data_IF_287957653079
#
_entry.id   IF_287957653079
#
_cell.length_a   1.000
_cell.length_b   1.000
_cell.length_c   1.000
_cell.angle_alpha   90.00
_cell.angle_beta   90.00
_cell.angle_gamma   90.00
#
_symmetry.space_group_name_H-M   'P 1'
#
loop_
_entity.id
_entity.type
_entity.pdbx_description
1 polymer ?
#
# COMPACT_ATOMS: atom_id res chain seq x y z
N UNK A 1 -11.87 7.64 12.31
CA UNK A 1 -11.61 6.91 10.78
C UNK A 1 -9.49 7.02 10.89
N UNK A 2 -8.72 6.05 10.73
CA UNK A 2 -7.62 5.45 11.32
C UNK A 2 -7.15 5.38 10.27
N UNK A 3 -5.39 5.83 10.52
CA UNK A 3 -4.72 5.25 8.78
C UNK A 3 -4.30 3.88 8.34
N UNK A 4 -4.85 3.81 7.16
CA UNK A 4 -3.91 2.47 6.31
C UNK A 4 -2.94 2.86 5.68
N UNK A 5 -2.24 1.96 5.30
CA UNK A 5 -0.82 2.05 4.19
C UNK A 5 -1.37 1.18 3.52
N UNK A 6 -1.62 1.53 2.12
CA UNK A 6 -2.07 0.46 0.73
C UNK A 6 -0.76 0.56 0.39
N UNK A 7 -0.75 -0.41 -0.44
CA UNK A 7 0.70 -1.12 -1.34
C UNK A 7 0.50 0.05 -2.66
N UNK A 8 1.29 1.15 -2.99
CA UNK A 8 1.55 1.22 -4.42
C UNK A 8 1.36 0.37 -5.54
N UNK A 9 0.64 0.76 -7.07
CA UNK A 9 1.06 -0.05 -7.79
C UNK A 9 2.82 0.50 -8.17
N UNK A 10 3.24 -0.94 -9.07
CA UNK A 10 4.92 -0.85 -9.25
C UNK A 10 4.04 -0.66 -10.88
N UNK A 11 5.29 0.59 -11.24
CA UNK A 11 5.59 0.92 -13.30
C UNK A 11 5.16 -0.37 -13.64
N UNK A 12 4.86 -0.56 -14.56
CA UNK A 12 5.53 -1.61 -15.66
C UNK A 12 6.70 -1.13 -16.58
N UNK A 13 7.42 -2.74 -16.73
CA UNK A 13 8.94 -2.53 -17.24
C UNK A 13 9.17 -1.34 -18.35
N UNK A 14 10.10 -0.50 -18.10
CA UNK A 14 10.38 0.57 -19.13
C UNK A 14 10.02 1.76 -19.22
N UNK A 15 8.71 1.93 -18.22
CA UNK A 15 7.99 3.04 -17.74
C UNK A 15 8.34 3.94 -16.47
N UNK A 16 9.31 3.20 -16.17
CA UNK A 16 9.91 3.46 -14.29
C UNK A 16 9.79 4.93 -14.14
N UNK A 17 11.01 6.05 -15.17
CA UNK A 17 10.71 7.16 -14.84
C UNK A 17 9.91 7.98 -15.15
N UNK A 18 9.21 7.70 -15.94
CA UNK A 18 7.60 8.31 -16.63
C UNK A 18 6.36 7.81 -15.44
N UNK A 19 6.47 6.74 -14.07
CA UNK A 19 5.94 6.27 -13.42
C UNK A 19 5.69 7.56 -12.29
N UNK A 20 7.43 7.42 -12.07
CA UNK A 20 7.90 8.24 -10.95
C UNK A 20 8.30 9.87 -10.74
N UNK A 21 7.92 10.67 -12.27
CA UNK A 21 7.43 11.92 -12.95
C UNK A 21 6.46 12.11 -12.15
N UNK A 22 5.08 10.91 -12.70
CA UNK A 22 3.70 11.50 -12.87
C UNK A 22 3.48 11.34 -11.25
N UNK A 23 3.82 10.51 -10.21
CA UNK A 23 4.08 10.40 -8.78
C UNK A 23 4.49 11.24 -8.11
N UNK A 24 5.75 12.17 -8.57
CA UNK A 24 5.59 13.49 -7.65
C UNK A 24 5.09 14.72 -8.28
N UNK A 25 4.22 14.52 -9.14
CA UNK A 25 3.24 15.76 -9.68
C UNK A 25 2.03 15.49 -8.23
N UNK A 26 1.46 14.31 -8.81
CA UNK A 26 0.76 13.97 -7.93
C UNK A 26 0.89 14.48 -6.26
N UNK A 27 1.99 13.91 -5.81
CA UNK A 27 2.07 14.46 -4.55
C UNK A 27 2.31 16.37 -4.73
N UNK A 28 2.65 17.15 -5.55
CA UNK A 28 2.43 18.49 -5.62
C UNK A 28 1.00 18.87 -5.59
N UNK A 29 0.50 18.29 -6.17
CA UNK A 29 -1.10 18.41 -6.02
C UNK A 29 -2.03 18.06 -4.71
N UNK A 30 -1.56 17.06 -3.85
CA UNK A 30 -1.61 16.31 -2.80
C UNK A 30 -1.36 17.95 -1.50
N UNK A 31 -0.69 18.29 -1.75
CA UNK A 31 0.15 19.41 -0.89
C UNK A 31 -0.08 20.85 -1.56
N UNK A 32 -1.69 21.23 -2.31
CA UNK A 32 -2.40 22.27 -2.92
C UNK A 32 -1.34 22.80 -4.07
N UNK A 33 0.16 21.78 -4.06
CA UNK A 33 0.77 23.35 -5.36
C UNK A 33 0.12 22.61 -6.76
N UNK A 34 0.03 23.02 -7.83
CA UNK A 34 0.35 22.93 -9.08
C UNK A 34 1.34 22.75 -10.07
N UNK A 35 1.81 21.54 -10.62
CA UNK A 35 3.01 20.84 -11.19
C UNK A 35 3.15 22.34 -12.59
N UNK A 36 4.12 22.78 -12.56
CA UNK A 36 4.76 23.68 -13.86
C UNK A 36 5.41 23.29 -14.85
N UNK A 37 5.75 21.71 -14.97
CA UNK A 37 6.30 20.97 -15.67
C UNK A 37 6.00 19.68 -16.43
N UNK A 38 6.19 19.17 -17.14
CA UNK A 38 6.14 17.73 -17.83
C UNK A 38 5.47 17.58 -18.87
N UNK A 39 4.62 16.67 -19.30
CA UNK A 39 3.65 16.19 -20.39
C UNK A 39 2.64 16.55 -20.69
N UNK A 40 1.70 16.55 -19.32
CA UNK A 40 0.38 17.17 -19.00
C UNK A 40 0.53 18.29 -18.38
N UNK A 41 1.21 19.81 -18.39
CA UNK A 41 1.20 20.73 -18.28
C UNK A 41 0.86 21.42 -19.75
N UNK A 42 0.21 22.00 -19.84
CA UNK A 42 -0.22 23.33 -20.68
C UNK A 42 0.81 24.60 -19.74
N UNK A 43 1.55 24.90 -20.78
CA UNK A 43 2.87 26.37 -20.31
C UNK A 43 1.87 27.68 -20.10
N UNK A 44 0.75 27.28 -20.85
CA UNK A 44 0.06 28.84 -20.59
C UNK A 44 0.40 29.66 -22.20
N UNK A 45 -0.22 30.35 -23.04
CA UNK A 45 0.14 30.87 -23.60
C UNK A 45 0.34 32.32 -23.68
N UNK A 46 1.26 32.82 -24.55
CA UNK A 46 2.19 34.39 -24.32
C UNK A 46 1.35 35.12 -24.84
N UNK A 47 0.62 36.12 -24.60
CA UNK A 47 -0.11 36.90 -25.64
C UNK A 47 0.82 37.56 -26.83
N UNK A 48 0.15 38.01 -27.70
CA UNK A 48 1.34 37.81 -29.25
C UNK A 48 1.72 39.39 -29.03
N UNK A 49 1.37 40.33 -27.54
CA UNK A 49 1.99 41.81 -27.28
C UNK A 49 2.13 41.58 -26.17
N UNK A 50 2.88 40.13 -25.45
CA UNK A 50 4.03 40.18 -24.71
C UNK A 50 3.29 40.80 -22.97
N UNK A 51 2.35 40.84 -22.97
CA UNK A 51 1.71 41.83 -21.78
C UNK A 51 1.27 40.90 -20.55
N UNK A 52 0.90 39.45 -20.96
CA UNK A 52 0.38 38.29 -20.35
C UNK A 52 0.77 37.09 -20.37
N UNK A 53 1.36 36.34 -19.94
CA UNK A 53 1.53 34.73 -19.56
C UNK A 53 -0.01 34.63 -18.76
N UNK A 54 -0.88 33.60 -19.39
CA UNK A 54 -1.68 32.31 -18.80
C UNK A 54 -0.97 31.74 -17.93
N UNK A 55 -1.58 31.29 -16.70
CA UNK A 55 -0.69 30.40 -15.70
C UNK A 55 -0.98 28.95 -16.51
N UNK A 56 0.03 27.91 -16.20
CA UNK A 56 0.40 26.79 -16.64
C UNK A 56 -0.86 26.19 -16.21
N UNK A 57 -1.72 25.42 -16.75
CA UNK A 57 -2.93 24.29 -16.64
C UNK A 57 -2.38 22.89 -16.65
N UNK A 58 -2.75 22.39 -15.35
CA UNK A 58 -2.49 20.59 -15.32
C UNK A 58 -4.01 19.89 -16.10
N UNK A 59 -3.47 18.84 -16.94
CA UNK A 59 -4.25 18.32 -17.08
C UNK A 59 -4.35 16.82 -16.06
N UNK A 60 -5.10 17.10 -15.04
CA UNK A 60 -4.85 15.81 -13.95
C UNK A 60 -5.62 14.99 -14.22
N UNK A 61 -6.74 14.83 -15.09
CA UNK A 61 -7.73 13.29 -15.93
C UNK A 61 -6.43 12.57 -17.23
N UNK A 62 -6.02 13.08 -17.73
CA UNK A 62 -5.00 12.71 -18.72
C UNK A 62 -3.98 11.92 -17.95
N UNK A 63 -3.32 12.72 -16.92
CA UNK A 63 -2.24 12.40 -15.95
C UNK A 63 -2.44 10.85 -15.16
N UNK A 64 -3.80 10.87 -14.57
CA UNK A 64 -4.47 10.31 -14.15
C UNK A 64 -4.48 8.79 -14.54
N UNK A 65 -4.91 8.75 -16.26
CA UNK A 65 -5.79 8.02 -16.98
C UNK A 65 -3.81 6.97 -17.38
N UNK A 66 -3.11 8.02 -17.15
CA UNK A 66 -2.07 7.35 -17.69
C UNK A 66 -1.22 6.69 -16.40
N UNK A 67 -1.15 7.30 -15.12
CA UNK A 67 -0.51 6.47 -14.40
C UNK A 67 -1.27 5.14 -13.92
N UNK A 68 -2.88 5.09 -14.33
CA UNK A 68 -3.43 3.81 -14.46
C UNK A 68 -2.66 3.02 -14.91
N UNK A 69 -2.33 3.26 -16.89
CA UNK A 69 -1.86 2.29 -17.55
C UNK A 69 -0.56 2.10 -17.30
N UNK A 70 0.29 2.68 -16.40
CA UNK A 70 1.59 2.70 -16.37
C UNK A 70 1.85 1.40 -14.57
N UNK A 71 0.67 1.34 -14.02
CA UNK A 71 0.39 0.67 -12.99
C UNK A 71 0.37 -0.39 -13.18
N UNK A 72 1.33 -1.31 -12.27
CA UNK A 72 1.00 -2.92 -12.06
C UNK A 72 0.59 -2.86 -10.41
N UNK A 73 -0.80 -3.46 -10.01
CA UNK A 73 -1.14 -3.77 -9.28
C UNK A 73 -0.34 -4.66 -8.04
N UNK A 74 -0.85 -4.99 -6.92
CA UNK A 74 -0.10 -5.93 -5.89
C UNK A 74 -0.14 -7.41 -6.33
N UNK A 75 -1.40 -7.19 -6.82
CA UNK A 75 -2.01 -8.65 -6.79
C UNK A 75 -1.90 -9.27 -7.70
N UNK A 76 -1.28 -8.26 -9.09
CA UNK A 76 -0.44 -9.48 -10.35
C UNK A 76 1.19 -9.29 -9.66
N UNK A 77 1.87 -8.86 -9.55
CA UNK A 77 2.96 -9.22 -8.77
C UNK A 77 2.78 -9.95 -7.19
N UNK A 78 1.88 -10.32 -7.44
CA UNK A 78 1.87 -11.66 -5.98
C UNK A 78 1.68 -12.88 -7.21
N UNK A 79 1.31 -12.91 -8.24
CA UNK A 79 0.68 -13.96 -9.17
C UNK A 79 -1.15 -14.62 -8.13
N UNK A 80 -1.79 -13.23 -7.82
CA UNK A 80 -2.91 -14.11 -7.04
C UNK A 80 -3.72 -14.87 -8.15
N UNK A 81 -4.38 -15.76 -8.05
CA UNK A 81 -5.42 -17.04 -8.48
C UNK A 81 -6.55 -15.86 -8.81
N UNK A 82 -7.37 -16.12 -9.79
CA UNK A 82 -8.26 -15.59 -10.85
C UNK A 82 -9.30 -16.39 -10.71
N UNK A 83 -10.13 -15.61 -10.26
CA UNK A 83 -12.33 -16.61 -10.09
C UNK A 83 -12.08 -17.11 -11.64
N UNK A 84 -12.78 -18.38 -11.76
CA UNK A 84 -12.96 -18.52 -13.49
C UNK A 84 -11.37 -19.12 -13.63
N UNK A 85 -11.08 -18.63 -13.29
CA UNK A 85 -9.35 -19.69 -13.94
C UNK A 85 -8.39 -20.58 -13.04
N UNK A 86 -8.69 -19.88 -11.93
CA UNK A 86 -7.83 -20.63 -11.43
C UNK A 86 -8.53 -21.50 -10.13
N UNK A 87 -8.26 -23.06 -10.01
CA UNK A 87 -8.92 -23.41 -9.20
C UNK A 87 -8.89 -23.25 -7.76
N UNK A 88 -7.93 -22.21 -7.15
CA UNK A 88 -7.94 -22.03 -5.61
C UNK A 88 -8.48 -21.39 -5.84
N UNK A 89 -8.91 -20.07 -6.43
CA UNK A 89 -9.81 -18.99 -6.46
C UNK A 89 -11.41 -19.90 -6.58
N UNK A 90 -11.50 -20.49 -7.34
CA UNK A 90 -12.79 -20.74 -7.32
C UNK A 90 -13.43 -21.61 -6.31
N UNK A 91 -12.13 -22.57 -5.39
CA UNK A 91 -12.95 -23.08 -4.13
C UNK A 91 -12.80 -22.23 -3.58
N UNK A 92 -12.26 -20.89 -3.05
CA UNK A 92 -12.58 -20.05 -1.93
C UNK A 92 -13.78 -19.52 -2.09
N UNK A 93 -14.06 -18.97 -3.01
CA UNK A 93 -15.55 -18.30 -3.09
C UNK A 93 -16.88 -19.52 -2.92
N UNK A 94 -16.69 -21.19 -3.30
CA UNK A 94 -17.29 -21.88 -2.75
C UNK A 94 -17.28 -22.24 -1.74
N UNK A 95 -16.36 -21.56 -0.64
CA UNK A 95 -16.18 -21.96 0.92
C UNK A 95 -16.86 -20.74 1.21
N UNK A 96 -16.52 -19.53 1.05
CA UNK A 96 -16.98 -18.15 1.25
C UNK A 96 -18.08 -18.13 0.71
N UNK A 97 -19.08 -18.43 -0.05
CA UNK A 97 -20.67 -18.98 0.22
C UNK A 97 -21.08 -19.90 0.99
N UNK A 98 -20.65 -21.06 1.27
CA UNK A 98 -21.29 -22.33 2.10
C UNK A 98 -20.53 -21.12 3.56
N UNK A 99 -20.18 -20.48 3.88
CA UNK A 99 -19.74 -19.68 5.11
C UNK A 99 -20.86 -18.22 4.97
N UNK A 100 -21.83 -18.09 4.18
CA UNK A 100 -22.89 -16.60 4.16
C UNK A 100 -22.09 -15.39 4.06
N UNK A 101 -21.13 -15.49 3.20
CA UNK A 101 -20.34 -14.20 3.04
C UNK A 101 -21.04 -13.53 1.75
N UNK A 102 -21.84 -14.25 0.86
CA UNK A 102 -22.34 -13.72 -0.12
C UNK A 102 -23.90 -14.07 -0.28
N UNK A 103 -24.83 -13.09 -0.36
CA UNK A 103 -26.07 -12.80 -0.13
C UNK A 103 -26.53 -12.91 -1.55
N UNK A 104 -26.39 -14.36 -2.02
CA UNK A 104 -26.13 -14.99 -3.70
C UNK A 104 -27.32 -16.26 -3.50
N UNK A 105 -28.02 -16.64 -4.71
CA UNK A 105 -29.24 -17.61 -4.47
C UNK A 105 -28.10 -19.20 -4.55
N UNK A 106 -26.63 -19.18 -5.14
CA UNK A 106 -26.06 -20.12 -4.95
C UNK A 106 -24.53 -20.12 -5.87
N UNK A 107 -23.33 -21.30 -5.03
CA UNK A 107 -21.89 -20.88 -5.33
C UNK A 107 -21.77 -20.50 -6.55
N UNK A 108 -22.81 -21.38 -7.62
CA UNK A 108 -22.61 -20.94 -9.19
C UNK A 108 -22.65 -19.41 -9.64
N UNK A 109 -23.85 -18.96 -8.90
CA UNK A 109 -23.55 -17.33 -9.50
C UNK A 109 -22.71 -16.53 -8.06
N UNK A 110 -22.24 -16.90 -7.25
CA UNK A 110 -20.85 -16.07 -6.46
C UNK A 110 -19.68 -15.98 -7.73
N UNK A 111 -19.74 -17.49 -8.27
CA UNK A 111 -18.40 -17.38 -9.18
C UNK A 111 -18.62 -16.85 -10.22
N UNK A 112 -19.90 -16.77 -10.70
CA UNK A 112 -20.13 -15.80 -12.28
C UNK A 112 -20.17 -14.56 -11.68
N UNK A 113 -20.73 -13.82 -10.59
CA UNK A 113 -20.45 -12.61 -10.20
C UNK A 113 -19.30 -12.19 -10.01
N UNK A 114 -17.90 -12.79 -9.47
CA UNK A 114 -16.56 -12.94 -9.02
C UNK A 114 -15.57 -13.20 -10.13
N UNK A 115 -16.08 -13.59 -11.15
CA UNK A 115 -15.33 -14.05 -12.35
C UNK A 115 -14.39 -12.67 -12.79
N UNK A 116 -13.03 -13.37 -12.77
CA UNK A 116 -11.88 -12.45 -13.24
C UNK A 116 -11.73 -11.07 -11.88
N UNK A 117 -11.68 -11.34 -10.48
CA UNK A 117 -11.56 -11.31 -9.67
C UNK A 117 -10.66 -12.19 -9.08
N UNK A 118 -9.30 -11.33 -8.13
CA UNK A 118 -8.37 -11.96 -7.84
C UNK A 118 -8.13 -12.39 -5.99
N UNK A 119 -8.47 -13.49 -6.00
CA UNK A 119 -8.66 -13.61 -4.43
C UNK A 119 -7.55 -14.03 -3.80
N UNK A 120 -7.18 -13.04 -3.38
CA UNK A 120 -5.95 -12.32 -2.43
C UNK A 120 -6.61 -13.69 -0.74
N UNK A 121 -7.43 -14.03 -0.38
CA UNK A 121 -7.70 -14.65 0.80
C UNK A 121 -7.21 -16.04 0.50
N UNK A 122 -7.54 -16.59 -0.93
CA UNK A 122 -6.91 -18.02 -1.06
C UNK A 122 -5.62 -18.09 -1.11
N UNK A 123 -4.80 -17.35 -1.14
CA UNK A 123 -3.07 -17.17 -1.27
C UNK A 123 -2.34 -17.26 0.57
N UNK A 124 -1.62 -17.87 0.26
CA UNK A 124 -1.02 -18.92 1.74
C UNK A 124 -0.81 -17.26 2.61
N UNK A 125 -0.24 -17.24 4.10
CA UNK A 125 0.37 -16.19 4.71
C UNK A 125 1.63 -15.73 4.15
N UNK A 126 2.04 -14.72 3.87
CA UNK A 126 3.55 -14.07 3.81
C UNK A 126 3.35 -12.46 4.15
N UNK A 127 5.05 -12.24 4.37
CA UNK A 127 5.26 -10.44 4.56
C UNK A 127 3.88 -9.39 3.84
N UNK A 128 3.61 -9.63 2.96
CA UNK A 128 2.91 -9.22 1.71
C UNK A 128 1.50 -8.76 2.71
N UNK A 129 0.91 -9.83 3.75
CA UNK A 129 -0.15 -10.07 4.40
C UNK A 129 0.25 -9.61 5.73
N UNK A 130 0.04 -8.41 6.10
CA UNK A 130 0.33 -7.99 7.30
C UNK A 130 -0.61 -8.37 8.62
N UNK A 131 0.10 -8.82 9.71
CA UNK A 131 -0.43 -9.19 10.77
C UNK A 131 -1.57 -8.05 11.36
N UNK A 132 -0.98 -7.11 11.08
CA UNK A 132 -1.99 -5.15 11.97
C UNK A 132 -2.62 -5.01 10.45
N UNK A 133 -3.81 -5.65 10.21
CA UNK A 133 -4.52 -4.86 8.94
C UNK A 133 -6.20 -4.94 9.78
N UNK A 134 -6.93 -3.52 8.51
CA UNK A 134 -7.99 -3.72 8.94
C UNK A 134 -8.63 -4.64 7.51
N UNK A 135 -8.05 -5.37 6.43
CA UNK A 135 -8.60 -5.71 5.45
C UNK A 135 -10.09 -6.39 5.43
N UNK A 136 -10.55 -5.78 4.43
CA UNK A 136 -11.98 -6.14 3.92
C UNK A 136 -12.94 -5.52 4.66
N UNK A 137 -12.86 -5.17 5.68
CA UNK A 137 -13.38 -4.32 6.89
C UNK A 137 -14.54 -3.02 6.01
N UNK A 138 -14.19 -2.19 4.90
CA UNK A 138 -14.51 -1.33 4.45
C UNK A 138 -13.40 -1.23 2.53
N UNK A 139 -14.31 -0.44 2.17
CA UNK A 139 -13.53 -0.08 0.78
C UNK A 139 -12.20 0.39 0.76
N UNK A 140 -11.86 -0.09 -0.22
CA UNK A 140 -10.33 0.91 -0.70
C UNK A 140 -9.22 0.21 0.17
N UNK A 141 -9.68 -1.13 0.87
CA UNK A 141 -8.58 -1.74 1.89
C UNK A 141 -8.33 -3.31 1.77
N UNK A 142 -7.74 -3.82 1.04
CA UNK A 142 -7.53 -4.81 0.96
C UNK A 142 -6.58 -6.28 1.85
N UNK A 143 -5.92 -7.39 1.86
CA UNK A 143 -5.25 -7.64 2.31
C UNK A 143 -3.88 -7.34 2.66
N UNK A 144 -3.20 -6.65 1.29
CA UNK A 144 -2.27 -6.07 1.41
C UNK A 144 -2.28 -5.06 2.25
N UNK A 145 -3.12 -4.53 3.04
CA UNK A 145 -2.80 -2.90 3.52
C UNK A 145 -2.48 -3.12 4.54
N UNK A 146 -1.23 -2.80 5.53
CA UNK A 146 -0.90 -2.25 6.55
C UNK A 146 -1.96 -1.33 7.08
N UNK A 147 -2.19 -1.55 8.70
CA UNK A 147 -3.11 -0.74 9.49
C UNK A 147 -2.21 -0.10 10.57
N UNK A 148 -1.74 1.38 9.89
CA UNK A 148 -0.82 2.34 9.97
C UNK A 148 -1.05 2.88 11.26
N UNK A 149 -2.69 3.09 11.76
CA UNK A 149 -2.65 3.32 12.99
C UNK A 149 -2.10 2.87 14.26
N UNK A 150 -1.56 1.49 14.17
CA UNK A 150 -1.05 0.66 15.14
C UNK A 150 0.50 1.50 15.68
N UNK A 151 1.42 2.38 14.78
CA UNK A 151 2.62 2.82 14.58
C UNK A 151 2.60 4.11 15.74
N UNK A 152 1.15 4.54 16.08
CA UNK A 152 0.66 5.47 17.25
C UNK A 152 1.21 5.26 18.64
N UNK A 153 0.93 3.46 18.96
CA UNK A 153 1.26 2.65 19.85
C UNK A 153 2.89 3.07 20.13
N UNK A 154 3.58 3.29 19.51
CA UNK A 154 5.40 2.93 19.26
C UNK A 154 5.92 4.38 19.34
N UNK A 155 5.08 5.61 19.32
CA UNK A 155 5.22 6.94 19.32
C UNK A 155 6.51 7.31 20.32
N UNK A 156 6.56 6.38 21.39
CA UNK A 156 7.39 6.38 22.65
C UNK A 156 9.08 5.68 22.10
N UNK A 157 9.35 4.80 21.30
CA UNK A 157 10.14 4.23 20.95
C UNK A 157 10.68 4.59 19.30
N UNK A 158 10.03 5.38 18.52
CA UNK A 158 9.80 5.58 17.23
C UNK A 158 10.53 6.78 17.12
N UNK A 159 11.50 7.62 16.50
CA UNK A 159 11.66 8.33 16.44
C UNK A 159 10.73 9.58 15.41
N UNK A 160 10.00 10.39 15.76
CA UNK A 160 8.78 11.18 14.95
C UNK A 160 9.59 11.41 13.54
N UNK A 161 10.46 11.57 13.03
CA UNK A 161 10.76 11.86 11.37
C UNK A 161 10.72 9.92 10.88
N UNK A 162 10.65 8.64 11.32
CA UNK A 162 10.56 7.88 11.01
C UNK A 162 8.77 7.31 11.28
N UNK A 163 8.12 7.77 12.28
CA UNK A 163 6.43 7.26 12.32
C UNK A 163 6.21 8.70 10.98
N UNK A 164 6.40 9.66 11.40
CA UNK A 164 5.69 10.40 10.18
C UNK A 164 5.65 9.95 8.76
N UNK A 165 6.93 9.35 8.61
CA UNK A 165 6.64 8.58 6.90
C UNK A 165 5.48 7.79 6.55
N UNK A 166 4.87 7.16 7.30
CA UNK A 166 3.60 6.13 7.39
C UNK A 166 2.63 7.01 7.19
N UNK A 167 2.94 8.36 6.95
CA UNK A 167 1.53 9.40 6.41
C UNK A 167 1.86 10.06 5.07
N UNK A 168 2.79 9.67 4.65
CA UNK A 168 3.53 10.01 3.68
C UNK A 168 3.17 9.06 2.16
N UNK A 169 2.80 9.22 0.83
CA UNK A 169 3.46 8.91 -0.03
C UNK A 169 4.77 8.29 -0.28
N UNK A 170 5.13 6.91 -0.25
CA UNK A 170 6.74 6.67 -0.58
C UNK A 170 6.54 6.32 -1.74
N UNK A 171 8.10 6.47 -2.81
CA UNK A 171 8.57 5.30 -3.72
C UNK A 171 8.58 4.15 -2.87
N UNK A 172 9.21 2.89 -4.26
CA UNK A 172 9.93 1.85 -3.72
C UNK A 172 11.22 2.03 -3.05
N UNK A 173 11.99 2.78 -3.35
CA UNK A 173 13.10 3.09 -3.19
C UNK A 173 12.97 4.25 -1.20
N UNK A 174 11.99 4.56 -1.39
CA UNK A 174 11.49 5.12 0.03
C UNK A 174 11.16 4.60 1.13
N UNK A 175 10.26 3.44 0.77
CA UNK A 175 9.77 2.85 1.46
C UNK A 175 10.73 1.30 1.85
N UNK A 176 11.47 1.44 1.18
CA UNK A 176 12.96 0.59 1.28
C UNK A 176 14.00 0.81 2.37
N UNK A 177 14.14 2.03 2.34
CA UNK A 177 14.22 2.88 3.50
C UNK A 177 13.88 3.01 4.47
N UNK A 178 12.70 2.93 4.49
CA UNK A 178 11.20 3.24 5.58
C UNK A 178 11.51 1.71 6.81
N UNK A 179 11.83 0.68 5.62
CA UNK A 179 11.53 -0.13 6.51
C UNK A 179 13.17 -0.88 6.99
N UNK A 180 14.30 -0.54 6.23
CA UNK A 180 14.99 -0.64 7.28
C UNK A 180 15.60 0.36 8.16
N UNK A 181 14.72 1.21 8.18
CA UNK A 181 14.91 2.16 10.04
C UNK A 181 14.17 1.58 10.93
N UNK A 182 12.42 1.09 10.49
CA UNK A 182 11.56 0.33 11.11
C UNK A 182 12.82 -1.08 12.17
N UNK A 183 13.28 -1.47 11.15
CA UNK A 183 13.83 -2.97 11.34
C UNK A 183 15.14 -3.19 12.30
N UNK A 184 16.11 -1.88 11.95
CA UNK A 184 16.86 -1.46 13.14
C UNK A 184 16.16 -1.14 14.26
N UNK A 185 15.66 -0.52 14.32
CA UNK A 185 14.78 0.10 15.97
C UNK A 185 14.25 -1.37 16.66
N UNK A 186 13.21 -2.24 15.35
CA UNK A 186 12.63 -3.47 16.20
C UNK A 186 14.34 -4.42 16.95
N UNK A 187 15.04 -4.66 15.96
CA UNK A 187 16.42 -5.25 16.14
C UNK A 187 16.70 -4.89 17.37
N UNK A 188 17.22 -3.69 17.70
CA UNK A 188 17.86 -2.60 18.87
C UNK A 188 17.19 -3.34 19.97
N UNK A 189 15.68 -2.80 19.82
CA UNK A 189 14.91 -3.16 21.21
C UNK A 189 14.84 -3.91 21.73
N UNK A 190 14.48 -5.04 20.35
CA UNK A 190 14.44 -6.59 20.91
C UNK A 190 15.52 -7.17 22.00
N UNK A 191 17.07 -6.39 21.45
CA UNK A 191 18.21 -7.19 21.88
C UNK A 191 18.57 -6.50 23.33
N UNK A 192 18.30 -5.39 23.45
CA UNK A 192 18.42 -4.66 24.42
C UNK A 192 17.20 -5.19 25.57
N UNK A 193 16.53 -5.34 25.65
CA UNK A 193 15.53 -6.00 26.21
C UNK A 193 15.02 -7.79 26.74
N UNK A 194 15.90 -8.34 25.43
CA UNK A 194 15.52 -10.11 25.71
C UNK A 194 13.77 -9.94 24.78
N UNK A 195 13.37 -9.41 24.30
CA UNK A 195 12.33 -9.58 23.42
C UNK A 195 12.31 -9.90 22.12
N UNK A 196 13.81 -11.01 21.65
CA UNK A 196 13.42 -11.27 20.07
C UNK A 196 13.18 -12.04 19.70
N UNK A 197 12.17 -12.87 20.49
CA UNK A 197 11.55 -14.06 20.25
C UNK A 197 10.19 -13.52 19.79
N UNK A 198 9.83 -11.98 19.92
CA UNK A 198 8.56 -11.48 18.62
C UNK A 198 8.91 -11.25 17.28
N UNK A 199 10.21 -10.84 17.49
CA UNK A 199 10.61 -10.61 16.08
C UNK A 199 10.11 -11.64 14.85
N UNK A 200 9.63 -11.47 13.38
CA UNK A 200 9.45 -11.91 12.61
C UNK A 200 7.78 -13.47 12.89
N UNK A 201 7.24 -13.14 14.53
CA UNK A 201 6.20 -14.07 14.55
C UNK A 201 4.88 -13.28 14.45
N UNK A 202 4.32 -14.19 13.46
CA UNK A 202 3.02 -13.34 12.66
C UNK A 202 1.62 -14.40 13.75
N UNK A 203 2.10 -15.48 14.67
CA UNK A 203 1.21 -15.57 15.47
C UNK A 203 1.20 -14.63 17.08
N UNK A 204 2.39 -14.00 17.47
CA UNK A 204 2.31 -13.46 18.54
C UNK A 204 1.12 -12.39 18.49
N UNK A 205 0.44 -12.58 20.19
CA UNK A 205 -0.72 -11.85 20.43
C UNK A 205 -0.32 -11.15 21.56
N UNK A 206 -0.95 -9.78 21.91
CA UNK A 206 -0.33 -9.42 22.75
C UNK A 206 -1.67 -7.98 23.30
N UNK A 207 -2.09 -8.43 24.81
CA UNK A 207 -3.21 -7.88 25.01
C UNK A 207 -3.24 -6.51 25.28
N UNK A 208 -1.92 -5.95 25.59
CA UNK A 208 -1.54 -4.57 25.61
C UNK A 208 -0.43 -3.76 23.98
N UNK A 209 -1.08 -3.66 23.07
CA UNK A 209 -0.09 -3.40 21.65
C UNK A 209 1.16 -2.02 22.23
N UNK A 210 0.52 -0.99 23.15
CA UNK A 210 1.44 -0.42 23.69
C UNK A 210 2.33 -0.92 25.24
N UNK A 211 2.25 -1.72 25.30
CA UNK A 211 3.39 -2.41 26.11
C UNK A 211 4.86 -2.40 25.04
N UNK A 212 6.00 -2.65 25.59
CA UNK A 212 7.24 -2.76 25.00
C UNK A 212 7.24 -4.19 23.82
N UNK A 213 7.06 -5.17 23.87
CA UNK A 213 6.57 -5.99 22.93
C UNK A 213 5.84 -6.09 22.02
N UNK A 214 4.95 -5.27 22.60
CA UNK A 214 3.49 -4.99 21.56
C UNK A 214 4.04 -4.28 20.40
N UNK A 215 5.12 -2.92 20.77
CA UNK A 215 5.11 -1.85 19.99
C UNK A 215 6.42 -2.63 19.49
N UNK A 216 7.39 -3.79 19.46
CA UNK A 216 8.52 -4.61 18.75
C UNK A 216 8.09 -4.55 17.83
N UNK A 217 7.15 -5.89 18.09
CA UNK A 217 6.45 -6.55 17.47
C UNK A 217 5.83 -5.63 15.85
N UNK A 218 4.84 -4.80 16.26
CA UNK A 218 4.38 -3.53 15.33
C UNK A 218 5.57 -3.11 14.61
N UNK A 219 6.63 -2.59 15.00
CA UNK A 219 7.37 -2.00 14.28
C UNK A 219 8.30 -3.27 13.15
N UNK A 220 8.44 -4.13 13.85
CA UNK A 220 9.04 -5.33 12.97
C UNK A 220 8.04 -5.53 11.62
N UNK A 221 6.57 -6.06 12.26
CA UNK A 221 6.03 -6.66 10.94
C UNK A 221 5.60 -4.93 10.21
N UNK A 222 5.76 -4.33 10.40
CA UNK A 222 5.26 -3.04 9.37
C UNK A 222 7.07 -3.07 8.65
N UNK A 223 7.89 -3.04 9.31
CA UNK A 223 9.21 -3.37 8.36
C UNK A 223 9.27 -3.96 7.11
N UNK A 224 8.79 -5.50 7.90
CA UNK A 224 9.22 -6.55 6.70
C UNK A 224 8.00 -6.30 5.90
N UNK A 225 6.83 -5.80 6.07
CA UNK A 225 5.98 -5.78 4.76
C UNK A 225 6.65 -4.71 3.85
N UNK A 226 6.64 -3.69 4.79
CA UNK A 226 7.40 -2.80 3.73
C UNK A 226 9.21 -3.01 2.57
N UNK A 227 9.71 -4.08 3.64
CA UNK A 227 10.48 -4.86 2.61
C UNK A 227 9.85 -5.62 1.37
N UNK A 228 8.69 -6.37 1.98
CA UNK A 228 8.20 -7.03 0.97
C UNK A 228 7.71 -6.80 -0.31
N UNK A 229 7.38 -5.32 -0.02
CA UNK A 229 6.68 -4.91 -0.84
C UNK A 229 8.05 -3.71 -1.70
N UNK A 230 8.52 -2.95 -1.60
CA UNK A 230 9.59 -2.56 -2.02
C UNK A 230 10.72 -3.11 -2.61
N UNK A 231 10.97 -4.40 -2.23
CA UNK A 231 11.86 -5.36 -3.08
C UNK A 231 10.89 -5.94 -4.13
N UNK A 232 9.98 -5.78 -4.61
CA UNK A 232 8.99 -5.61 -5.49
C UNK A 232 9.20 -4.85 -6.26
N UNK A 233 9.22 -3.57 -5.70
CA UNK A 233 9.33 -2.17 -6.62
C UNK A 233 7.52 -1.29 -6.83
N UNK A 234 7.17 -1.68 -5.68
CA UNK A 234 5.90 -1.12 -5.13
C UNK A 234 6.26 -0.30 -3.73
N UNK A 235 5.97 1.05 -4.00
CA UNK A 235 5.85 2.06 -2.51
C UNK A 235 4.35 1.52 -2.04
N UNK A 236 4.40 3.21 -1.30
CA UNK A 236 2.95 2.86 -0.10
C UNK A 236 2.08 4.26 -0.25
N UNK A 237 1.11 3.69 -0.13
CA UNK A 237 0.24 5.22 -0.09
C UNK A 237 -0.54 5.83 1.42
N UNK A 238 -0.96 6.53 2.12
CA UNK A 238 -1.57 6.69 3.25
C UNK A 238 -3.29 6.53 2.77
N UNK A 239 -3.59 5.82 3.30
CA UNK A 239 -5.67 5.75 2.99
C UNK A 239 -6.21 6.17 4.38
N UNK A 240 -7.23 7.04 4.45
CA UNK A 240 -7.63 7.21 5.76
C UNK A 240 -9.28 7.50 5.56
#
# INVERSE_FOLDING_TARGET
>A
MGLDINVLARPTAGHEQEFEDLLRQFRLLARGQVPTDGPYVDPGKTSLFGLKKSKPVFDEEAAKRRFAELSQPAYVTLNAPQVGRDAEADAWVRAAFEEGRFDLPSAEQALDALKGYYALEAMEPCDGFPVYSHAYMYDGVDRTSFRGAFLTECEKVLEPEILNRAWEIMTAEELAQWSKALLAVADRLAGENGFEHVLGDQAFRTDDPGALPGQIHIIDQAGRWAAFWSSRGHGAEPYF
#
